data_IF_440124081398
#
_entry.id   IF_440124081398
#
_cell.length_a   1.000
_cell.length_b   1.000
_cell.length_c   1.000
_cell.angle_alpha   90.00
_cell.angle_beta   90.00
_cell.angle_gamma   90.00
#
_symmetry.space_group_name_H-M   'P 1'
#
loop_
_entity.id
_entity.type
_entity.pdbx_description
1 polymer ?
#
# COMPACT_ATOMS: atom_id res chain seq x y z
N UNK A 1 5.62 2.21 10.40
CA UNK A 1 5.47 1.36 9.00
C UNK A 1 3.80 1.90 8.84
N UNK A 2 3.85 2.08 7.37
CA UNK A 2 2.47 2.13 6.30
C UNK A 2 1.85 0.76 7.15
N UNK A 3 0.21 1.36 7.75
CA UNK A 3 -1.01 0.24 7.95
C UNK A 3 -0.97 -0.96 6.46
N UNK A 4 -1.22 -0.21 5.97
CA UNK A 4 -1.15 -0.69 4.04
C UNK A 4 0.15 -1.80 4.21
N UNK A 5 1.56 -1.03 4.39
CA UNK A 5 2.78 -2.23 4.22
C UNK A 5 2.58 -3.55 5.05
N UNK A 6 2.21 -2.92 6.31
CA UNK A 6 1.98 -4.43 7.70
C UNK A 6 1.01 -4.96 7.11
N UNK A 7 -0.31 -4.86 6.54
CA UNK A 7 -0.83 -5.58 5.80
C UNK A 7 -0.81 -6.49 5.08
N UNK A 8 0.30 -5.61 4.17
CA UNK A 8 0.83 -6.68 2.78
C UNK A 8 2.00 -7.86 3.42
N UNK A 9 2.10 -7.70 4.59
CA UNK A 9 3.58 -8.46 5.26
C UNK A 9 3.19 -9.19 5.70
N UNK A 10 1.85 -9.22 6.64
CA UNK A 10 1.22 -9.97 7.44
C UNK A 10 0.45 -11.06 6.51
N UNK A 11 -0.12 -10.77 5.22
CA UNK A 11 -0.67 -11.52 4.14
C UNK A 11 0.06 -12.32 3.28
N UNK A 12 1.27 -11.73 2.96
CA UNK A 12 2.58 -12.97 2.64
C UNK A 12 2.72 -14.08 3.58
N UNK A 13 3.20 -13.59 5.04
CA UNK A 13 3.09 -14.36 5.57
C UNK A 13 2.06 -15.46 5.51
N UNK A 14 0.94 -15.11 5.93
CA UNK A 14 0.00 -16.33 6.14
C UNK A 14 -0.57 -17.25 4.53
N UNK A 15 0.39 -16.16 3.73
CA UNK A 15 0.29 -17.67 2.43
C UNK A 15 1.20 -18.13 2.22
N UNK A 16 2.46 -17.77 2.54
CA UNK A 16 3.79 -18.43 2.80
C UNK A 16 3.47 -19.65 3.89
N UNK A 17 3.18 -19.74 4.32
CA UNK A 17 2.61 -20.61 5.70
C UNK A 17 1.33 -21.82 4.66
N UNK A 18 0.14 -21.33 4.45
CA UNK A 18 -0.59 -22.42 3.68
C UNK A 18 0.36 -22.71 2.13
N UNK A 19 1.62 -22.65 1.55
CA UNK A 19 1.85 -22.57 0.94
C UNK A 19 2.97 -23.80 1.14
N UNK A 20 3.23 -23.40 2.67
CA UNK A 20 4.22 -25.03 2.90
C UNK A 20 3.00 -25.94 3.25
N UNK A 21 2.29 -25.75 3.77
CA UNK A 21 0.97 -26.99 4.10
C UNK A 21 0.66 -27.67 3.13
N UNK A 22 0.19 -26.65 1.65
CA UNK A 22 0.45 -27.45 0.92
C UNK A 22 0.94 -28.45 0.08
N UNK A 23 2.26 -28.07 0.30
CA UNK A 23 3.49 -28.97 -0.34
C UNK A 23 3.08 -30.39 0.90
N UNK A 24 3.64 -30.20 2.20
CA UNK A 24 3.17 -31.35 2.88
C UNK A 24 1.87 -32.03 2.27
N UNK A 25 0.60 -31.44 2.23
CA UNK A 25 -0.14 -32.27 2.24
C UNK A 25 -0.17 -33.03 0.90
N UNK A 26 0.63 -32.35 -0.36
CA UNK A 26 0.74 -33.17 -1.62
C UNK A 26 1.70 -33.90 -1.27
N UNK A 27 2.71 -33.93 -0.90
CA UNK A 27 3.56 -35.31 -0.68
C UNK A 27 2.99 -36.04 0.59
N UNK A 28 2.24 -35.97 1.66
CA UNK A 28 1.89 -36.89 2.01
C UNK A 28 1.03 -37.87 1.37
N UNK A 29 0.46 -37.36 0.57
CA UNK A 29 -0.81 -37.68 -0.72
C UNK A 29 0.10 -38.51 -1.90
N UNK A 30 1.33 -38.08 -2.30
CA UNK A 30 2.19 -38.77 -3.18
C UNK A 30 2.42 -39.89 -2.12
N UNK A 31 3.06 -40.13 -0.78
CA UNK A 31 3.77 -41.22 -0.30
C UNK A 31 2.60 -42.05 0.14
N UNK A 32 1.18 -41.58 0.47
CA UNK A 32 0.60 -42.78 0.39
C UNK A 32 0.25 -43.40 -0.67
N UNK A 33 0.03 -42.64 -2.19
CA UNK A 33 -0.46 -43.58 -3.07
C UNK A 33 0.77 -44.46 -4.06
N UNK A 34 1.46 -43.97 -3.77
CA UNK A 34 2.92 -44.73 -4.17
C UNK A 34 2.89 -45.97 -3.68
N UNK A 35 2.52 -46.68 -4.27
CA UNK A 35 2.06 -48.41 -4.70
C UNK A 35 0.87 -49.27 -5.78
N UNK A 36 -0.27 -49.78 -4.84
CA UNK A 36 -1.09 -50.06 -5.57
C UNK A 36 -2.15 -49.45 -6.22
N UNK A 37 -2.23 -47.79 -5.68
CA UNK A 37 -3.50 -47.34 -6.88
C UNK A 37 -2.61 -46.73 -8.16
N UNK A 38 -1.54 -46.66 -8.50
CA UNK A 38 -0.88 -45.90 -9.49
C UNK A 38 -1.28 -46.89 -10.31
N UNK A 39 -0.90 -48.60 -10.24
CA UNK A 39 -0.54 -50.09 -10.88
C UNK A 39 -1.86 -50.28 -11.08
N UNK A 40 -3.22 -49.57 -11.00
CA UNK A 40 -4.69 -50.52 -11.08
C UNK A 40 -4.95 -49.45 -12.59
N UNK A 41 -5.21 -49.56 -13.20
CA UNK A 41 -5.63 -48.76 -14.62
C UNK A 41 -6.88 -48.41 -14.24
N UNK A 42 -7.76 -48.68 -13.12
CA UNK A 42 -9.32 -47.60 -13.29
C UNK A 42 -8.95 -46.71 -12.28
N UNK A 43 -8.01 -47.17 -11.19
CA UNK A 43 -7.95 -45.99 -10.15
C UNK A 43 -6.44 -44.95 -10.33
N UNK A 44 -6.02 -45.68 -11.21
CA UNK A 44 -4.47 -44.09 -11.50
C UNK A 44 -4.67 -43.18 -12.31
N UNK A 45 -5.83 -42.83 -13.21
CA UNK A 45 -6.40 -41.33 -13.85
C UNK A 45 -6.77 -40.69 -12.20
N UNK A 46 -7.45 -41.48 -11.84
CA UNK A 46 -8.29 -40.58 -10.45
C UNK A 46 -7.39 -39.86 -9.57
N UNK A 47 -6.22 -40.86 -9.44
CA UNK A 47 -4.72 -39.83 -8.40
C UNK A 47 -4.32 -38.85 -9.08
N UNK A 48 -4.27 -39.50 -10.78
CA UNK A 48 -3.28 -38.02 -11.30
C UNK A 48 -3.89 -37.28 -11.67
N UNK A 49 -5.30 -37.45 -11.64
CA UNK A 49 -6.14 -35.81 -11.57
C UNK A 49 -6.36 -35.35 -10.31
N UNK A 50 -6.19 -35.97 -9.23
CA UNK A 50 -6.15 -34.90 -7.56
C UNK A 50 -4.82 -34.73 -7.78
N UNK A 51 -3.40 -35.16 -8.00
CA UNK A 51 -2.31 -34.48 -8.29
C UNK A 51 -1.82 -33.37 -8.87
N UNK A 52 -2.86 -33.47 -10.35
CA UNK A 52 -2.85 -32.18 -10.82
C UNK A 52 -3.48 -30.79 -10.40
N UNK A 53 -4.60 -31.17 -9.69
CA UNK A 53 -5.28 -30.20 -8.73
C UNK A 53 -4.85 -29.52 -7.74
N UNK A 54 -3.86 -30.37 -7.08
CA UNK A 54 -3.06 -29.94 -6.18
C UNK A 54 -1.65 -29.15 -6.57
N UNK A 55 -1.34 -29.83 -7.76
CA UNK A 55 -0.22 -28.91 -8.33
C UNK A 55 -0.49 -27.57 -8.42
N UNK A 56 -2.03 -27.39 -9.41
CA UNK A 56 -2.80 -26.03 -9.96
C UNK A 56 -2.73 -25.12 -8.85
N UNK A 57 -3.57 -25.82 -7.72
CA UNK A 57 -3.54 -25.21 -6.40
C UNK A 57 -2.18 -24.22 -5.75
N UNK A 58 -1.18 -25.50 -5.90
CA UNK A 58 0.30 -25.16 -5.05
C UNK A 58 0.81 -23.73 -6.62
N UNK A 59 0.34 -23.98 -7.40
CA UNK A 59 0.83 -22.88 -8.85
C UNK A 59 -0.12 -21.43 -9.09
N UNK A 60 -1.03 -21.66 -8.75
CA UNK A 60 -1.89 -20.36 -8.48
C UNK A 60 -1.25 -19.83 -6.95
N UNK A 61 -1.24 -20.38 -5.47
CA UNK A 61 -1.01 -20.13 -4.41
C UNK A 61 0.58 -19.02 -4.69
N UNK A 62 1.36 -19.73 -5.23
CA UNK A 62 2.63 -19.33 -5.87
C UNK A 62 2.36 -17.79 -6.72
N UNK A 63 1.80 -18.03 -7.52
CA UNK A 63 1.63 -16.61 -8.39
C UNK A 63 1.23 -15.99 -7.37
N UNK A 64 0.12 -15.61 -6.46
CA UNK A 64 -0.44 -15.12 -4.95
C UNK A 64 0.27 -14.17 -4.52
N UNK A 65 1.35 -15.22 -4.00
CA UNK A 65 2.41 -15.12 -3.37
C UNK A 65 3.44 -13.46 -4.28
N UNK A 66 3.56 -13.95 -4.99
CA UNK A 66 4.43 -13.49 -6.02
C UNK A 66 3.93 -11.49 -6.80
N UNK A 67 2.29 -11.84 -6.81
CA UNK A 67 1.27 -10.72 -6.91
C UNK A 67 1.88 -10.02 -5.31
N UNK A 68 1.89 -10.46 -4.05
CA UNK A 68 1.62 -9.85 -2.74
C UNK A 68 2.95 -9.13 -2.78
N UNK A 69 4.03 -10.12 -3.34
CA UNK A 69 5.25 -9.18 -2.88
C UNK A 69 5.86 -8.21 -3.83
N UNK A 70 5.39 -8.17 -5.03
CA UNK A 70 5.51 -7.03 -5.75
C UNK A 70 4.59 -5.99 -5.24
N UNK A 71 3.78 -5.78 -4.98
CA UNK A 71 2.44 -5.14 -4.23
C UNK A 71 2.97 -4.37 -2.66
N UNK A 72 4.04 -5.23 -2.20
CA UNK A 72 4.91 -4.56 -1.03
C UNK A 72 5.79 -3.91 -1.51
N UNK A 73 6.59 -4.10 -2.65
CA UNK A 73 8.41 -3.38 -3.34
C UNK A 73 6.99 -2.22 -3.77
N UNK A 74 6.33 -1.80 -4.49
CA UNK A 74 5.49 -0.93 -4.77
C UNK A 74 5.15 0.07 -3.27
N UNK A 75 4.61 -0.30 -2.33
CA UNK A 75 4.57 0.05 -1.11
C UNK A 75 5.62 0.93 -0.92
N UNK A 76 6.67 -0.03 -0.57
CA UNK A 76 7.93 0.63 -0.22
C UNK A 76 8.57 1.86 -0.89
N UNK A 77 8.70 1.72 -2.30
CA UNK A 77 9.01 2.32 -3.50
C UNK A 77 8.50 3.93 -3.22
N UNK A 78 6.99 3.69 -2.74
CA UNK A 78 6.00 5.14 -2.74
C UNK A 78 6.36 5.85 -1.36
N UNK A 79 6.81 4.94 -0.25
CA UNK A 79 7.52 5.67 1.17
C UNK A 79 8.65 6.10 0.95
N UNK A 80 9.67 5.50 0.02
CA UNK A 80 10.88 5.71 0.01
C UNK A 80 11.08 7.27 -0.57
N UNK A 81 9.78 7.28 -1.73
CA UNK A 81 9.74 8.61 -2.87
C UNK A 81 9.45 9.26 -1.78
N UNK A 82 8.27 9.26 -0.96
CA UNK A 82 7.61 10.26 -0.26
C UNK A 82 9.26 10.80 0.86
N UNK A 83 9.71 9.70 1.62
CA UNK A 83 10.48 10.45 2.30
C UNK A 83 11.97 11.40 1.61
N UNK A 84 11.98 11.03 0.69
CA UNK A 84 12.88 11.45 -0.56
C UNK A 84 12.53 13.07 -0.38
N UNK A 85 11.28 13.34 -0.66
CA UNK A 85 10.61 14.71 -1.07
C UNK A 85 10.52 15.39 0.32
N UNK A 86 10.42 14.74 1.35
CA UNK A 86 10.19 14.89 2.64
C UNK A 86 11.83 15.94 3.67
N UNK A 87 12.85 14.88 2.86
CA UNK A 87 14.19 15.70 3.03
C UNK A 87 14.72 15.80 2.43
N UNK A 88 14.12 16.60 1.34
CA UNK A 88 15.00 16.94 0.18
C UNK A 88 14.53 18.41 -0.07
N UNK A 89 13.15 18.54 -0.42
CA UNK A 89 12.05 19.57 -1.15
C UNK A 89 11.45 20.33 -0.02
N UNK A 90 10.53 19.59 0.93
CA UNK A 90 9.11 20.24 1.59
C UNK A 90 10.11 21.24 3.11
N UNK A 91 9.60 22.15 3.09
CA UNK A 91 10.27 22.95 4.58
C UNK A 91 9.68 22.28 5.78
N UNK A 92 10.43 22.55 6.33
CA UNK A 92 10.21 22.06 7.94
C UNK A 92 8.85 22.15 8.60
N UNK A 93 8.15 23.08 8.40
CA UNK A 93 7.38 24.13 9.23
C UNK A 93 5.97 23.21 8.38
N UNK A 94 5.95 22.75 7.21
CA UNK A 94 5.12 21.60 6.74
C UNK A 94 4.94 20.57 7.71
N UNK A 95 6.14 19.87 7.45
CA UNK A 95 6.10 18.44 7.99
C UNK A 95 6.26 18.57 9.36
N UNK A 96 5.88 19.44 10.65
CA UNK A 96 5.78 19.91 11.54
C UNK A 96 4.13 19.54 11.74
N UNK A 97 3.25 20.42 10.71
CA UNK A 97 2.18 20.11 10.83
C UNK A 97 1.26 18.69 10.39
N UNK A 98 2.39 17.80 9.66
CA UNK A 98 1.86 16.21 9.31
C UNK A 98 2.08 15.60 10.16
N UNK A 99 3.23 15.69 11.24
CA UNK A 99 3.43 15.11 12.15
C UNK A 99 2.36 15.25 13.44
N UNK A 100 2.02 16.52 13.80
CA UNK A 100 0.85 17.19 14.91
C UNK A 100 -0.62 16.68 14.12
N UNK A 101 -0.55 16.20 12.62
CA UNK A 101 -1.50 15.47 12.56
C UNK A 101 -2.93 16.28 11.70
N UNK A 102 -2.41 17.73 11.84
CA UNK A 102 -2.97 19.22 11.39
C UNK A 102 -3.03 19.07 9.61
N UNK A 103 -2.81 18.02 9.02
CA UNK A 103 -1.70 18.00 7.35
C UNK A 103 -1.83 16.44 7.25
N UNK A 104 -2.63 15.85 6.17
CA UNK A 104 -2.18 14.98 5.81
C UNK A 104 -2.03 14.68 4.13
N UNK A 105 -0.36 14.10 4.01
CA UNK A 105 0.45 14.20 3.27
C UNK A 105 0.15 12.80 2.33
N UNK A 106 -0.17 13.54 0.80
CA UNK A 106 -0.15 12.47 -0.06
C UNK A 106 0.74 11.75 -0.69
N UNK A 107 0.55 10.54 -0.47
CA UNK A 107 1.78 9.84 -0.70
C UNK A 107 2.06 9.50 -2.35
N UNK A 108 0.95 9.54 -2.81
CA UNK A 108 1.43 9.54 -4.72
C UNK A 108 2.20 11.02 -5.13
N UNK A 109 1.54 11.96 -4.68
CA UNK A 109 2.11 13.22 -4.80
C UNK A 109 2.32 13.84 -3.89
N UNK A 110 3.85 13.50 -2.67
CA UNK A 110 4.21 14.18 -1.56
C UNK A 110 4.17 15.64 -1.35
N UNK A 111 4.14 16.66 -2.93
CA UNK A 111 4.28 18.23 -2.19
C UNK A 111 2.67 18.76 -2.03
N UNK A 112 1.89 17.63 -2.31
CA UNK A 112 -0.03 17.74 -2.00
C UNK A 112 -0.39 17.06 -0.39
N UNK A 113 -0.97 18.03 -0.25
CA UNK A 113 -1.12 18.01 1.44
C UNK A 113 -2.76 18.03 1.92
N UNK A 114 -3.80 18.04 2.36
CA UNK A 114 -5.22 17.70 2.94
C UNK A 114 -5.51 17.84 4.17
N UNK A 115 -5.94 18.67 4.36
CA UNK A 115 -6.50 19.31 6.15
C UNK A 115 -7.72 18.29 6.65
N UNK A 116 -7.34 17.35 7.34
CA UNK A 116 -8.60 16.54 8.08
C UNK A 116 -9.83 17.46 8.15
N UNK A 117 -10.87 16.56 7.85
CA UNK A 117 -12.16 17.13 7.70
C UNK A 117 -12.80 18.62 6.35
N UNK A 118 -11.32 18.79 6.18
CA UNK A 118 -12.14 19.38 4.95
C UNK A 118 -11.94 18.70 3.15
N UNK A 119 -12.99 18.66 2.68
CA UNK A 119 -13.40 18.34 1.24
C UNK A 119 -12.38 19.20 0.16
N UNK A 120 -12.38 18.10 -1.16
CA UNK A 120 -12.22 18.58 -2.15
C UNK A 120 -10.61 19.83 -2.35
N UNK A 121 -10.46 20.47 -1.28
CA UNK A 121 -9.45 21.58 -1.16
C UNK A 121 -8.15 20.60 -0.65
N UNK A 122 -6.72 21.13 -1.15
CA UNK A 122 -5.84 20.80 -1.06
C UNK A 122 -4.41 22.08 -1.32
N UNK A 123 -4.06 21.87 0.22
CA UNK A 123 -2.56 22.70 0.11
C UNK A 123 -1.63 21.88 -0.86
N UNK A 124 -0.06 22.79 -1.58
CA UNK A 124 0.71 22.07 -2.09
C UNK A 124 1.70 23.02 -2.18
N UNK A 125 3.07 22.17 -1.97
CA UNK A 125 4.57 23.11 -2.19
C UNK A 125 5.03 23.01 -3.82
N UNK A 126 4.64 24.18 -3.87
CA UNK A 126 5.08 24.70 -5.32
C UNK A 126 7.14 24.86 -5.43
N UNK A 127 7.43 23.86 -5.76
CA UNK A 127 8.69 23.47 -5.25
C UNK A 127 9.77 25.17 -6.63
N UNK A 128 8.87 25.35 -7.73
CA UNK A 128 9.65 26.00 -8.29
C UNK A 128 9.82 27.37 -8.23
N UNK A 129 8.50 27.67 -7.90
CA UNK A 129 8.58 29.00 -6.51
C UNK A 129 9.03 29.22 -5.14
N UNK A 130 9.59 28.15 -4.68
CA UNK A 130 9.52 27.98 -3.44
C UNK A 130 8.76 28.62 -2.41
N UNK A 131 7.40 28.30 -3.05
CA UNK A 131 5.98 28.98 -2.30
C UNK A 131 5.14 27.95 -1.90
N UNK A 132 4.10 28.06 -0.86
CA UNK A 132 2.68 27.23 -0.49
C UNK A 132 1.35 27.74 -1.57
N UNK A 133 0.98 27.01 -2.12
CA UNK A 133 -0.71 27.12 -2.99
C UNK A 133 -1.41 26.25 -2.35
N UNK A 134 -2.60 26.94 -2.64
CA UNK A 134 -3.65 25.94 -2.34
C UNK A 134 -4.41 25.80 -3.78
N UNK A 135 -5.32 24.86 -3.91
CA UNK A 135 -6.19 24.40 -5.03
C UNK A 135 -7.18 23.72 -4.25
N UNK A 136 -8.53 24.68 -5.33
CA UNK A 136 -9.57 23.92 -5.37
C UNK A 136 -10.74 24.86 -4.25
N UNK A 137 -9.99 25.46 -3.28
CA UNK A 137 -10.41 25.97 -1.90
C UNK A 137 -12.31 26.49 -2.27
N UNK A 138 -12.26 27.30 -3.68
CA UNK A 138 -13.67 27.75 -3.97
C UNK A 138 -14.56 26.57 -4.26
N UNK A 139 -14.34 25.21 -3.99
CA UNK A 139 -15.08 24.05 -4.00
C UNK A 139 -15.79 23.58 -2.42
N UNK A 140 -15.25 24.36 -1.76
CA UNK A 140 -15.17 24.27 -0.52
C UNK A 140 -17.32 24.70 -0.32
N UNK A 141 -17.99 24.41 0.27
CA UNK A 141 -19.28 24.69 0.21
C UNK A 141 -19.74 25.11 1.99
N UNK A 142 -18.94 24.23 2.77
CA UNK A 142 -18.98 24.51 4.07
C UNK A 142 -18.40 25.53 4.67
N UNK A 143 -19.04 26.30 5.88
CA UNK A 143 -18.25 27.46 6.71
C UNK A 143 -16.81 26.85 7.39
N UNK A 144 -17.62 26.08 7.86
CA UNK A 144 -16.45 25.46 9.11
C UNK A 144 -15.04 24.87 8.29
N UNK A 145 -15.56 24.20 7.35
CA UNK A 145 -14.74 23.86 7.04
C UNK A 145 -13.49 24.19 6.02
N UNK A 146 -14.21 25.90 5.42
CA UNK A 146 -13.72 26.72 4.74
C UNK A 146 -12.83 27.64 6.02
N UNK A 147 -13.51 27.90 7.19
CA UNK A 147 -12.56 28.24 8.27
C UNK A 147 -11.15 27.44 8.81
N UNK A 148 -11.60 26.13 8.92
CA UNK A 148 -10.57 25.95 9.44
C UNK A 148 -8.90 25.52 8.09
N UNK A 149 -9.27 25.28 6.32
CA UNK A 149 -8.74 25.67 5.90
C UNK A 149 -8.09 26.49 5.66
N UNK A 150 -8.69 27.44 5.79
CA UNK A 150 -8.65 29.14 5.57
C UNK A 150 -6.92 29.65 6.37
N UNK A 151 -7.42 29.01 7.91
CA UNK A 151 -6.48 29.20 8.88
C UNK A 151 -5.29 28.63 9.10
N UNK A 152 -4.95 26.93 8.23
CA UNK A 152 -3.96 26.10 8.45
C UNK A 152 -3.47 27.03 6.89
N UNK A 153 -3.81 27.27 6.07
CA UNK A 153 -3.04 28.05 4.52
C UNK A 153 -2.37 29.40 4.80
N UNK A 154 -3.26 29.98 5.95
CA UNK A 154 -2.94 31.96 6.03
C UNK A 154 -1.44 31.90 6.79
N UNK A 155 -1.40 30.50 8.14
CA UNK A 155 -0.33 30.43 8.57
C UNK A 155 0.84 30.25 8.11
N UNK A 156 0.62 29.04 7.07
CA UNK A 156 1.53 28.37 6.40
C UNK A 156 2.37 29.36 5.07
N UNK A 157 1.35 30.25 4.42
CA UNK A 157 1.22 31.21 3.72
C UNK A 157 2.12 32.28 4.53
N UNK A 158 1.79 33.05 5.81
CA UNK A 158 2.85 34.41 6.10
C UNK A 158 3.71 34.11 6.65
N UNK A 159 4.15 32.23 7.13
CA UNK A 159 5.53 31.68 7.37
C UNK A 159 6.45 31.62 5.91
N UNK A 160 5.91 31.09 5.30
CA UNK A 160 6.98 30.90 3.88
C UNK A 160 6.70 31.81 3.09
N UNK A 161 5.46 32.10 2.80
CA UNK A 161 5.75 32.85 1.32
C UNK A 161 5.76 34.38 1.86
N UNK A 162 5.84 34.71 3.22
CA UNK A 162 6.01 36.32 3.55
C UNK A 162 7.38 36.79 3.89
N UNK A 163 8.12 36.00 3.30
CA UNK A 163 9.71 36.04 3.52
C UNK A 163 10.06 36.64 2.52
#
# INVERSE_FOLDING_TARGET
>A
MSNRLEILKNSLAKKEQQLEKRFDDHFADVKRANGQPLNDKRNGQATINRWERQNEAIRNLKESIEKTKRAIEKEEDKIHACKFQNENFIPKEILELVEKGDLIQWRKHPTHFFVPGVDKARIWWDESRKAVAHKYAHLITEQEQRTKFVRLYNGLNAVLNGR
#
